data_IF_065359124727
#
_entry.id   IF_065359124727
#
_cell.length_a   1.000
_cell.length_b   1.000
_cell.length_c   1.000
_cell.angle_alpha   90.00
_cell.angle_beta   90.00
_cell.angle_gamma   90.00
#
_symmetry.space_group_name_H-M   'P 1'
#
loop_
_entity.id
_entity.type
_entity.pdbx_description
1 polymer ?
#
# COMPACT_ATOMS: atom_id res chain seq x y z
N UNK A 1 12.08 16.38 5.92
CA UNK A 1 12.94 15.90 4.48
C UNK A 1 11.56 14.43 4.05
N UNK A 2 11.02 15.69 2.73
CA UNK A 2 9.79 14.87 2.56
C UNK A 2 10.10 13.13 1.73
N UNK A 3 9.50 12.31 2.13
CA UNK A 3 10.03 10.92 2.04
C UNK A 3 9.53 10.80 0.23
N UNK A 4 10.17 11.32 -0.62
CA UNK A 4 9.36 11.38 -2.30
C UNK A 4 8.62 9.76 -2.44
N UNK A 5 7.64 10.10 -2.36
CA UNK A 5 6.90 8.60 -2.56
C UNK A 5 7.47 8.13 -3.99
N UNK A 6 7.85 6.90 -3.79
CA UNK A 6 8.55 6.18 -4.94
C UNK A 6 7.12 5.70 -5.61
N UNK A 7 7.82 5.90 -7.39
CA UNK A 7 6.18 5.21 -8.27
C UNK A 7 5.91 3.77 -8.28
N UNK A 8 6.41 3.05 -7.45
CA UNK A 8 5.94 1.63 -7.08
C UNK A 8 4.92 1.96 -5.45
N UNK A 9 5.34 2.82 -5.15
CA UNK A 9 4.51 2.70 -3.78
C UNK A 9 3.13 3.22 -4.12
N UNK A 10 3.36 4.34 -4.92
CA UNK A 10 1.45 4.58 -5.75
C UNK A 10 0.99 3.58 -6.88
N UNK A 11 2.15 2.74 -7.16
CA UNK A 11 1.33 1.66 -8.01
C UNK A 11 0.41 0.51 -6.72
N UNK A 12 1.38 0.22 -6.04
CA UNK A 12 1.12 -0.46 -4.96
C UNK A 12 -0.06 -0.02 -4.35
N UNK A 13 -0.54 1.34 -3.66
CA UNK A 13 -1.21 1.94 -3.28
C UNK A 13 -2.35 2.05 -3.92
N UNK A 14 -2.56 2.29 -5.30
CA UNK A 14 -3.63 1.79 -6.38
C UNK A 14 -4.25 0.70 -6.55
N UNK A 15 -3.11 -0.12 -6.47
CA UNK A 15 -3.81 -1.68 -6.45
C UNK A 15 -4.36 -1.91 -5.21
N UNK A 16 -4.37 -1.62 -4.21
CA UNK A 16 -4.89 -1.46 -2.72
C UNK A 16 -6.32 -1.05 -2.97
N UNK A 17 -6.19 0.62 -3.45
CA UNK A 17 -7.07 0.99 -3.53
C UNK A 17 -8.74 0.40 -4.23
N UNK A 18 -8.01 -0.62 -5.34
CA UNK A 18 -9.27 -0.93 -6.65
C UNK A 18 -10.25 -1.98 -5.72
N UNK A 19 -9.90 -2.43 -4.93
CA UNK A 19 -10.67 -3.82 -4.18
C UNK A 19 -10.58 -4.04 -2.83
N UNK A 20 -11.18 -4.32 -2.00
CA UNK A 20 -10.87 -4.92 -0.91
C UNK A 20 -9.57 -6.35 -1.23
N UNK A 21 -8.47 -5.72 -0.24
CA UNK A 21 -7.68 -7.25 -0.74
C UNK A 21 -6.96 -7.84 0.65
N UNK A 22 -6.44 -8.94 0.56
CA UNK A 22 -5.78 -9.72 2.20
C UNK A 22 -4.51 -9.39 1.60
N UNK A 23 -3.71 -9.43 2.81
CA UNK A 23 -2.32 -10.36 2.93
C UNK A 23 -1.72 -11.39 2.09
N UNK A 24 -2.58 -12.15 1.87
CA UNK A 24 -2.42 -13.02 0.87
C UNK A 24 -2.96 -12.63 -0.60
N UNK A 25 -3.37 -12.11 -0.80
CA UNK A 25 -3.71 -11.51 -2.17
C UNK A 25 -2.07 -10.35 -2.65
N UNK A 26 -2.02 -9.51 -1.70
CA UNK A 26 -0.75 -8.73 -1.53
C UNK A 26 0.87 -9.46 -2.33
N UNK A 27 0.87 -10.39 -0.82
CA UNK A 27 1.57 -11.82 -1.10
C UNK A 27 2.05 -12.76 -2.48
N UNK A 28 0.58 -12.57 -2.94
CA UNK A 28 0.67 -13.32 -4.33
C UNK A 28 0.72 -12.55 -5.07
N UNK A 29 0.66 -11.38 -5.78
CA UNK A 29 0.32 -10.03 -6.65
C UNK A 29 1.94 -9.70 -6.57
N UNK A 30 2.93 -9.31 -5.88
CA UNK A 30 3.57 -8.67 -5.80
C UNK A 30 5.00 -9.62 -5.02
N UNK A 31 4.94 -10.38 -4.60
CA UNK A 31 6.16 -11.47 -4.19
C UNK A 31 6.85 -12.12 -5.55
N UNK A 32 6.59 -12.03 -7.40
CA UNK A 32 7.13 -12.51 -7.96
C UNK A 32 8.14 -11.47 -8.02
N UNK A 33 8.84 -10.21 -7.87
CA UNK A 33 9.81 -9.71 -8.22
C UNK A 33 10.85 -9.77 -7.23
N UNK A 34 11.07 -9.29 -6.08
CA UNK A 34 12.14 -9.53 -5.22
C UNK A 34 11.83 -10.13 -3.57
N UNK A 35 12.61 -11.29 -3.14
CA UNK A 35 12.64 -11.39 -2.08
C UNK A 35 12.53 -10.54 -0.71
N UNK A 36 13.26 -9.31 -0.77
CA UNK A 36 12.70 -8.30 -0.38
C UNK A 36 11.29 -7.52 -0.51
N UNK A 37 10.78 -7.31 0.09
CA UNK A 37 9.08 -7.06 -0.38
C UNK A 37 8.68 -5.81 0.03
N UNK A 38 9.58 -4.26 0.02
CA UNK A 38 9.82 -3.18 0.39
C UNK A 38 8.98 -2.61 0.70
N UNK A 39 8.05 -2.78 -0.79
CA UNK A 39 6.58 -1.96 -1.10
C UNK A 39 5.59 -1.64 0.12
N UNK A 40 5.74 -3.07 0.61
CA UNK A 40 4.36 -3.55 1.89
C UNK A 40 4.96 -3.06 3.13
N UNK A 41 6.12 -3.06 3.41
CA UNK A 41 6.93 -2.88 4.46
C UNK A 41 6.69 -1.01 4.74
N UNK A 42 7.65 -1.18 3.95
CA UNK A 42 7.72 0.77 3.92
C UNK A 42 5.67 1.39 3.58
N UNK A 43 4.78 0.62 3.13
CA UNK A 43 3.66 1.33 3.03
C UNK A 43 2.98 1.26 4.39
N UNK A 44 3.72 -0.36 5.37
CA UNK A 44 3.04 -0.28 6.91
C UNK A 44 3.52 0.69 7.51
N UNK A 45 5.13 1.24 7.41
CA UNK A 45 6.13 2.10 8.18
C UNK A 45 5.81 3.51 8.46
N UNK A 46 4.98 3.56 7.18
CA UNK A 46 4.99 5.17 6.86
C UNK A 46 3.20 4.98 6.69
N UNK A 47 2.56 4.20 7.64
CA UNK A 47 1.16 4.25 8.10
C UNK A 47 0.38 4.56 6.86
N UNK A 48 0.69 4.53 5.43
CA UNK A 48 -0.18 4.36 4.32
C UNK A 48 -0.79 3.44 4.30
N UNK A 49 -0.97 2.09 4.88
CA UNK A 49 -1.94 1.10 4.85
C UNK A 49 -2.07 0.65 6.33
N UNK A 50 -3.23 -0.24 6.48
CA UNK A 50 -3.46 -0.52 7.54
C UNK A 50 -3.85 -2.11 7.34
N UNK A 51 -3.47 -3.15 8.35
CA UNK A 51 -3.60 -4.33 8.06
C UNK A 51 -5.09 -4.24 9.33
N UNK A 52 -6.43 -4.96 8.85
CA UNK A 52 -7.56 -5.58 9.75
C UNK A 52 -7.82 -6.69 10.03
N UNK A 53 -8.02 -7.33 11.05
CA UNK A 53 -8.88 -8.38 11.10
C UNK A 53 -7.90 -9.54 12.60
N UNK A 54 -8.58 -10.43 13.34
CA UNK A 54 -7.85 -11.08 13.99
C UNK A 54 -7.19 -12.10 13.93
N UNK A 55 -6.74 -12.72 14.67
CA UNK A 55 -5.61 -14.26 14.53
C UNK A 55 -6.18 -15.18 13.43
N UNK A 56 -7.79 -15.36 13.63
CA UNK A 56 -8.77 -16.45 13.06
C UNK A 56 -9.30 -16.17 11.87
N UNK A 57 -9.42 -14.81 10.67
CA UNK A 57 -9.79 -13.97 10.01
C UNK A 57 -9.01 -13.68 8.83
N UNK A 58 -9.17 -13.70 7.60
CA UNK A 58 -8.36 -12.81 6.41
C UNK A 58 -7.99 -11.54 7.11
N UNK A 59 -7.11 -11.27 6.89
CA UNK A 59 -6.01 -9.98 7.65
C UNK A 59 -5.96 -9.05 6.33
N UNK A 60 -7.53 -8.64 6.28
CA UNK A 60 -7.36 -7.13 5.19
C UNK A 60 -6.92 -6.19 5.25
N UNK A 61 -6.65 -5.73 4.00
CA UNK A 61 -5.54 -4.65 4.41
C UNK A 61 -6.49 -3.40 3.07
N UNK A 62 -6.13 -2.44 4.02
CA UNK A 62 -6.79 -0.72 3.56
C UNK A 62 -6.12 -0.18 3.97
N UNK A 63 -6.47 0.54 3.05
CA UNK A 63 -5.57 2.10 3.28
C UNK A 63 -6.00 3.41 4.15
N UNK A 64 -5.23 3.77 4.57
CA UNK A 64 -5.21 4.70 5.69
C UNK A 64 -6.07 6.00 5.04
N UNK A 65 -6.27 6.69 5.75
CA UNK A 65 -6.08 8.59 5.25
C UNK A 65 -5.18 9.49 4.42
N UNK A 66 -4.21 8.78 5.02
CA UNK A 66 -2.57 9.26 4.97
C UNK A 66 -2.45 8.61 3.38
N UNK A 67 -2.09 7.43 3.40
CA UNK A 67 -2.35 6.49 2.24
C UNK A 67 -3.53 6.85 0.90
N UNK A 68 -4.79 7.55 0.84
CA UNK A 68 -5.10 7.70 0.19
C UNK A 68 -5.04 9.75 -0.07
N UNK A 69 -4.38 10.20 0.44
CA UNK A 69 -3.91 11.73 0.77
C UNK A 69 -2.77 11.86 -0.70
N UNK A 70 -1.96 10.04 -0.66
CA UNK A 70 -0.72 10.08 -1.48
C UNK A 70 -1.22 10.05 -2.26
N UNK A 71 -2.32 9.32 -3.13
CA UNK A 71 -2.80 8.58 -4.13
C UNK A 71 -3.24 9.86 -4.83
N UNK A 72 -3.25 10.96 -4.13
CA UNK A 72 -4.36 12.19 -4.96
C UNK A 72 -3.21 12.81 -6.01
N UNK A 73 -3.42 12.69 -6.91
CA UNK A 73 -2.28 13.29 -7.90
C UNK A 73 -1.86 15.10 -7.39
N UNK A 74 -0.76 14.99 -7.27
CA UNK A 74 -0.40 16.43 -7.39
C UNK A 74 -1.15 17.51 -8.21
N UNK A 75 -1.73 19.01 -7.81
CA UNK A 75 -1.94 19.55 -8.73
C UNK A 75 -0.80 19.49 -9.87
N UNK A 76 -1.09 19.87 -11.13
CA UNK A 76 -0.20 20.18 -11.79
C UNK A 76 0.66 21.84 -11.94
N UNK A 77 2.09 21.79 -11.58
CA UNK A 77 2.88 22.85 -11.13
C UNK A 77 2.09 24.49 -12.45
N UNK A 78 1.14 25.05 -12.30
CA UNK A 78 0.95 25.96 -13.47
C UNK A 78 2.40 26.85 -13.58
#
# INVERSE_FOLDING_TARGET
MTAQISLIMVQFLQWVADRPRTRSDVMEAWRSSCPRFPVWEDALAEGLIRQCGGETGERRVELTDRGRTALKPSPPPT
#
